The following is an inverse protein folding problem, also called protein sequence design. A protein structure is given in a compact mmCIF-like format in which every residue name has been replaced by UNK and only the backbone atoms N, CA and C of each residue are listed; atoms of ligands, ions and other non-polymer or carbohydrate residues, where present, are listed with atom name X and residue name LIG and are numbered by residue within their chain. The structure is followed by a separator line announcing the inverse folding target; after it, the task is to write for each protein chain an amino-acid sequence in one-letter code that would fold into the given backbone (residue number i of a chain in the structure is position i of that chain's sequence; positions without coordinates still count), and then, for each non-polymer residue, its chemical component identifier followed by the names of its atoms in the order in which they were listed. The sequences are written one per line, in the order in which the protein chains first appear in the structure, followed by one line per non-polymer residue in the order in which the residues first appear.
data_IF_063168129062
#
_entry.id   IF_063168129062
#
_cell.length_a   1.000
_cell.length_b   1.000
_cell.length_c   1.000
_cell.angle_alpha   90.00
_cell.angle_beta   90.00
_cell.angle_gamma   90.00
#
_symmetry.space_group_name_H-M   'P 1'
#
loop_
_entity.id
_entity.type
_entity.pdbx_description
1 polymer ?
#
# COMPACT_ATOMS: atom_id res chain seq x y z
N UNK A 1 -35.44 11.61 -29.67
CA UNK A 1 -35.60 10.23 -30.70
C UNK A 1 -34.08 11.31 -31.64
N UNK A 2 -33.04 10.59 -32.06
CA UNK A 2 -32.27 11.43 -32.85
C UNK A 2 -32.85 11.65 -34.53
N UNK A 3 -32.43 11.80 -35.15
CA UNK A 3 -32.68 12.05 -36.86
C UNK A 3 -31.98 10.65 -37.44
N UNK A 4 -31.21 10.11 -36.61
CA UNK A 4 -31.11 9.20 -37.39
C UNK A 4 -32.29 7.90 -37.37
N UNK A 5 -32.68 7.87 -35.90
CA UNK A 5 -33.54 6.86 -35.00
C UNK A 5 -35.11 7.39 -36.28
N UNK A 6 -35.59 8.95 -36.47
CA UNK A 6 -36.23 8.93 -37.03
C UNK A 6 -36.39 8.91 -38.31
N UNK A 7 -35.31 8.77 -38.97
CA UNK A 7 -35.07 7.59 -40.54
C UNK A 7 -35.41 6.30 -40.59
N UNK A 8 -34.94 5.56 -39.63
CA UNK A 8 -35.13 4.45 -39.31
C UNK A 8 -36.26 4.11 -39.14
N UNK A 9 -36.87 4.71 -38.22
CA UNK A 9 -38.31 4.38 -38.09
C UNK A 9 -39.74 4.76 -38.90
N UNK A 10 -38.60 5.92 -39.93
CA UNK A 10 -39.74 5.86 -40.57
C UNK A 10 -40.03 4.97 -42.15
N UNK A 11 -39.21 4.12 -41.95
CA UNK A 11 -39.41 3.02 -42.96
C UNK A 11 -40.39 1.59 -42.45
N UNK A 12 -40.60 1.79 -41.25
CA UNK A 12 -42.39 0.98 -40.54
C UNK A 12 -43.16 2.01 -41.28
N UNK A 13 -43.27 3.15 -41.16
CA UNK A 13 -44.73 4.61 -42.18
C UNK A 13 -44.18 3.72 -44.23
N UNK A 14 -43.44 3.22 -44.29
CA UNK A 14 -42.88 3.26 -45.60
C UNK A 14 -43.73 1.96 -46.09
N UNK A 15 -43.49 0.82 -44.95
CA UNK A 15 -44.12 -0.42 -45.20
C UNK A 15 -45.69 -0.20 -45.33
N UNK A 16 -45.75 0.30 -43.78
CA UNK A 16 -47.81 0.51 -43.01
C UNK A 16 -48.35 1.14 -44.78
N UNK A 17 -47.91 2.24 -45.37
CA UNK A 17 -48.42 2.82 -46.32
C UNK A 17 -48.52 2.41 -47.64
N UNK A 18 -47.64 1.12 -47.77
CA UNK A 18 -47.53 0.56 -49.15
C UNK A 18 -48.02 -0.86 -48.46
N UNK A 19 -48.73 -1.52 -47.84
CA UNK A 19 -49.47 -2.67 -47.06
C UNK A 19 -50.94 -2.11 -47.26
N UNK A 20 -51.55 -1.08 -48.01
CA UNK A 20 -52.80 -0.24 -48.09
C UNK A 20 -53.79 -0.46 -46.87
N UNK A 21 -54.18 0.78 -46.10
CA UNK A 21 -54.62 1.10 -44.37
C UNK A 21 -55.88 0.62 -44.37
N UNK A 22 -56.51 -0.10 -45.34
CA UNK A 22 -57.60 -0.85 -45.04
C UNK A 22 -57.54 -2.18 -44.60
N UNK A 23 -56.65 -2.80 -44.92
CA UNK A 23 -55.83 -4.22 -44.37
C UNK A 23 -55.49 -3.90 -42.88
N UNK A 24 -55.04 -2.78 -42.08
CA UNK A 24 -54.44 -2.02 -41.09
C UNK A 24 -55.69 -2.59 -40.14
N UNK A 25 -55.53 -4.00 -39.10
CA UNK A 25 -56.33 -3.95 -38.13
C UNK A 25 -56.25 -3.20 -37.03
N UNK A 26 -56.11 -2.02 -36.95
CA UNK A 26 -55.94 -0.92 -35.76
C UNK A 26 -54.27 -0.74 -35.24
N UNK A 27 -53.36 -1.30 -36.14
CA UNK A 27 -52.10 -1.01 -36.11
C UNK A 27 -52.24 0.38 -36.69
N UNK A 28 -51.39 1.36 -35.41
CA UNK A 28 -50.74 2.15 -35.77
C UNK A 28 -48.77 2.12 -35.95
N UNK A 29 -48.45 3.28 -36.68
CA UNK A 29 -47.02 3.46 -36.44
C UNK A 29 -46.37 3.71 -34.86
N UNK A 30 -47.18 4.45 -34.03
CA UNK A 30 -46.50 4.12 -32.88
C UNK A 30 -46.52 2.88 -32.05
N UNK A 31 -48.04 2.45 -32.19
CA UNK A 31 -47.61 1.27 -31.74
C UNK A 31 -47.13 -0.02 -32.42
N UNK A 32 -46.51 -0.12 -33.21
CA UNK A 32 -45.51 -0.35 -33.71
C UNK A 32 -44.35 -0.54 -33.21
N UNK A 33 -44.04 1.10 -33.16
CA UNK A 33 -42.50 1.12 -32.86
C UNK A 33 -42.63 1.30 -31.36
N UNK A 34 -43.04 1.11 -30.23
CA UNK A 34 -43.16 0.79 -29.23
C UNK A 34 -42.88 -0.91 -28.83
N UNK A 35 -42.78 -1.51 -29.73
CA UNK A 35 -42.27 -3.47 -29.81
C UNK A 35 -41.13 -3.01 -29.82
N UNK A 36 -41.12 -4.61 -29.09
CA UNK A 36 -39.38 -5.14 -28.75
C UNK A 36 -38.84 -5.04 -30.67
N UNK A 37 -37.54 -5.09 -30.77
CA UNK A 37 -37.16 -5.12 -32.03
C UNK A 37 -37.67 -6.61 -32.72
N UNK A 38 -37.37 -7.48 -31.69
CA UNK A 38 -38.13 -8.92 -32.57
C UNK A 38 -39.48 -9.20 -32.42
N UNK A 39 -39.97 -8.48 -31.98
CA UNK A 39 -41.49 -8.51 -32.17
C UNK A 39 -42.17 -7.48 -33.36
N UNK A 40 -41.39 -6.15 -33.08
CA UNK A 40 -41.63 -5.32 -34.64
C UNK A 40 -41.15 -5.99 -35.49
N UNK A 41 -40.38 -6.85 -35.63
CA UNK A 41 -39.67 -7.74 -36.98
C UNK A 41 -41.01 -8.47 -37.56
N UNK A 42 -41.47 -9.52 -36.60
CA UNK A 42 -42.68 -10.60 -36.44
C UNK A 42 -43.52 -9.59 -37.44
N UNK A 43 -44.41 -8.88 -36.67
CA UNK A 43 -45.57 -8.03 -37.49
C UNK A 43 -45.49 -7.70 -38.63
N UNK A 44 -44.47 -6.92 -38.80
CA UNK A 44 -44.09 -6.64 -40.30
C UNK A 44 -44.04 -7.28 -41.16
N UNK A 45 -43.25 -8.58 -40.69
CA UNK A 45 -43.48 -9.57 -41.33
C UNK A 45 -44.65 -10.40 -42.01
N UNK A 46 -45.43 -10.31 -40.66
CA UNK A 46 -47.21 -11.17 -41.08
C UNK A 46 -47.73 -9.87 -41.99
N UNK A 47 -47.56 -8.73 -41.68
CA UNK A 47 -48.06 -7.59 -42.41
C UNK A 47 -47.94 -7.75 -44.07
N UNK A 48 -46.23 -7.75 -44.80
CA UNK A 48 -45.80 -8.07 -45.68
C UNK A 48 -46.16 -9.19 -46.49
N UNK A 49 -46.78 -10.36 -45.49
CA UNK A 49 -47.23 -12.10 -45.75
C UNK A 49 -48.62 -11.43 -46.22
N UNK A 50 -49.22 -11.09 -45.65
CA UNK A 50 -50.86 -10.78 -46.12
C UNK A 50 -51.28 -9.46 -47.18
N UNK A 51 -50.35 -8.79 -46.95
CA UNK A 51 -50.22 -7.38 -47.97
C UNK A 51 -50.11 -7.89 -49.53
N UNK A 52 -49.47 -8.72 -49.50
CA UNK A 52 -48.49 -9.24 -50.85
C UNK A 52 -48.66 -10.72 -51.17
N UNK A 53 -49.89 -11.47 -50.47
CA UNK A 53 -50.24 -12.82 -50.66
C UNK A 53 -50.61 -12.82 -52.60
N UNK A 54 -51.85 -11.93 -52.90
CA UNK A 54 -51.69 -12.06 -54.53
C UNK A 54 -50.46 -10.65 -55.43
N UNK A 55 -49.58 -10.17 -54.70
CA UNK A 55 -48.57 -9.31 -55.70
C UNK A 55 -47.25 -9.44 -55.38
N UNK A 56 -47.06 -10.68 -55.89
CA UNK A 56 -45.83 -11.28 -56.09
C UNK A 56 -44.67 -9.89 -56.29
N UNK A 57 -44.87 -9.22 -56.94
CA UNK A 57 -43.63 -7.89 -57.38
C UNK A 57 -43.45 -6.87 -56.04
N UNK A 58 -44.60 -6.84 -55.20
CA UNK A 58 -44.37 -5.90 -54.30
C UNK A 58 -43.57 -6.50 -52.94
N UNK A 59 -43.69 -7.81 -53.29
CA UNK A 59 -43.33 -8.14 -52.18
C UNK A 59 -41.57 -7.82 -52.03
N UNK A 60 -40.70 -8.24 -53.37
CA UNK A 60 -39.69 -8.21 -53.44
C UNK A 60 -38.93 -7.01 -52.35
N UNK A 61 -39.68 -5.69 -53.19
CA UNK A 61 -39.24 -4.62 -52.37
C UNK A 61 -39.56 -4.39 -51.00
N UNK A 62 -40.72 -5.14 -50.27
CA UNK A 62 -40.68 -5.00 -48.88
C UNK A 62 -39.98 -5.77 -48.12
N UNK A 63 -39.71 -7.14 -48.61
CA UNK A 63 -38.40 -7.69 -47.98
C UNK A 63 -37.50 -7.14 -48.05
N UNK A 64 -37.07 -6.51 -48.80
CA UNK A 64 -35.19 -5.83 -48.76
C UNK A 64 -35.82 -4.47 -47.64
N UNK A 65 -36.88 -3.54 -47.66
CA UNK A 65 -37.23 -2.78 -46.46
C UNK A 65 -37.19 -3.51 -45.09
N UNK A 66 -37.82 -4.83 -45.17
CA UNK A 66 -37.43 -5.34 -44.00
C UNK A 66 -36.24 -5.91 -43.27
N UNK A 67 -35.36 -5.92 -44.55
CA UNK A 67 -34.00 -6.27 -44.20
C UNK A 67 -33.46 -5.04 -44.04
N UNK A 68 -33.15 -4.04 -44.28
CA UNK A 68 -32.84 -2.81 -43.94
C UNK A 68 -33.10 -2.64 -42.67
N UNK A 69 -34.44 -2.74 -42.36
CA UNK A 69 -35.18 -2.63 -41.01
C UNK A 69 -34.31 -3.55 -39.57
N UNK A 70 -34.47 -4.62 -39.85
CA UNK A 70 -33.64 -5.81 -39.53
C UNK A 70 -32.24 -5.17 -39.12
N UNK A 71 -31.64 -4.56 -39.95
CA UNK A 71 -30.26 -4.29 -40.05
C UNK A 71 -29.79 -3.24 -38.81
N UNK A 72 -30.65 -2.12 -39.78
CA UNK A 72 -30.35 -0.85 -38.92
C UNK A 72 -31.05 -0.41 -37.79
N UNK A 73 -32.16 -1.09 -37.64
CA UNK A 73 -32.99 -0.89 -36.14
C UNK A 73 -32.05 -0.85 -34.45
N UNK A 74 -31.46 -2.33 -34.81
CA UNK A 74 -30.97 -2.48 -33.26
C UNK A 74 -29.40 -1.68 -33.18
N UNK A 75 -28.85 -1.06 -33.97
CA UNK A 75 -27.83 -0.38 -34.05
C UNK A 75 -28.30 1.36 -33.79
N UNK A 76 -29.44 1.17 -34.36
CA UNK A 76 -29.75 2.57 -33.66
C UNK A 76 -30.51 3.16 -32.55
N UNK A 77 -30.81 1.86 -32.09
CA UNK A 77 -31.80 1.68 -31.02
C UNK A 77 -30.51 1.34 -29.54
N UNK A 78 -29.60 1.52 -30.00
CA UNK A 78 -28.13 1.11 -28.99
C UNK A 78 -27.95 2.08 -27.86
N UNK A 79 -27.93 2.20 -26.94
CA UNK A 79 -27.75 2.86 -25.38
C UNK A 79 -25.76 3.13 -25.19
N UNK A 80 -25.14 2.15 -25.88
CA UNK A 80 -23.60 2.54 -25.84
C UNK A 80 -23.49 2.79 -27.30
N UNK A 81 -22.14 3.80 -27.39
CA UNK A 81 -21.44 3.97 -28.48
C UNK A 81 -21.24 3.44 -29.24
N UNK A 82 -21.78 3.51 -30.55
CA UNK A 82 -21.15 2.60 -31.85
C UNK A 82 -19.81 2.86 -32.17
N UNK A 83 -19.33 1.13 -32.51
CA UNK A 83 -17.73 1.27 -32.86
C UNK A 83 -17.51 1.78 -34.55
N UNK A 84 -16.28 1.59 -34.81
CA UNK A 84 -15.95 1.98 -36.27
C UNK A 84 -16.51 1.07 -37.41
N UNK A 85 -17.09 -0.14 -37.17
CA UNK A 85 -17.76 -1.11 -37.70
C UNK A 85 -18.90 -0.75 -38.07
N UNK A 86 -19.29 -0.95 -36.64
CA UNK A 86 -21.09 -0.39 -37.02
C UNK A 86 -21.29 1.05 -38.06
N UNK A 87 -20.54 2.22 -37.67
CA UNK A 87 -20.70 3.38 -38.00
C UNK A 87 -20.39 2.90 -39.60
N UNK A 88 -19.69 2.76 -40.41
CA UNK A 88 -19.42 1.96 -41.37
C UNK A 88 -20.43 1.14 -41.87
N UNK A 89 -20.91 0.48 -41.17
CA UNK A 89 -22.15 -0.47 -41.60
C UNK A 89 -23.72 0.04 -41.65
N UNK A 90 -23.73 1.38 -40.45
CA UNK A 90 -24.83 2.02 -41.06
C UNK A 90 -24.35 2.53 -41.99
N UNK A 91 -24.02 3.55 -42.15
CA UNK A 91 -23.57 4.71 -43.10
C UNK A 91 -23.99 3.89 -44.89
N UNK A 92 -23.05 2.59 -45.25
CA UNK A 92 -22.89 1.62 -46.28
C UNK A 92 -24.69 1.43 -46.48
N UNK A 93 -25.21 0.88 -45.50
CA UNK A 93 -26.81 0.47 -45.51
C UNK A 93 -27.49 1.57 -45.57
N UNK A 94 -27.66 2.79 -45.31
CA UNK A 94 -28.11 3.80 -45.85
C UNK A 94 -28.32 4.17 -46.99
N UNK A 95 -26.83 4.10 -47.32
CA UNK A 95 -26.83 4.93 -48.97
C UNK A 95 -26.92 3.89 -49.64
N UNK A 96 -26.63 2.92 -49.50
CA UNK A 96 -27.25 1.80 -50.66
C UNK A 96 -29.29 1.88 -50.76
N UNK A 97 -29.81 2.10 -49.36
CA UNK A 97 -30.85 2.50 -49.72
C UNK A 97 -31.39 3.18 -50.24
N UNK A 98 -30.89 4.68 -49.96
CA UNK A 98 -31.05 5.90 -50.37
C UNK A 98 -30.74 5.76 -52.33
N UNK A 99 -29.73 5.40 -52.35
CA UNK A 99 -29.69 5.20 -53.56
C UNK A 99 -30.46 4.25 -54.67
N UNK A 100 -30.19 3.30 -54.12
CA UNK A 100 -31.91 2.20 -54.70
C UNK A 100 -33.12 2.58 -54.91
N UNK A 101 -33.65 3.31 -54.12
CA UNK A 101 -34.71 4.41 -53.78
C UNK A 101 -34.82 5.23 -55.21
N UNK A 102 -33.89 6.06 -54.74
CA UNK A 102 -33.91 7.03 -55.97
C UNK A 102 -33.52 6.45 -57.36
N UNK A 103 -32.93 5.32 -57.42
CA UNK A 103 -33.02 4.68 -58.57
C UNK A 103 -34.28 4.23 -59.42
N UNK A 104 -35.29 3.25 -58.80
CA UNK A 104 -36.38 3.17 -58.90
C UNK A 104 -36.96 3.86 -58.83
N UNK A 105 -37.20 5.28 -58.77
CA UNK A 105 -37.80 6.20 -58.65
C UNK A 105 -37.75 6.92 -60.25
N UNK A 106 -36.88 6.43 -60.91
CA UNK A 106 -36.54 6.86 -62.40
C UNK A 106 -36.27 5.91 -63.64
N UNK A 107 -36.85 4.65 -63.20
CA UNK A 107 -36.77 3.68 -64.11
C UNK A 107 -38.09 3.58 -64.51
N UNK A 108 -38.33 2.77 -65.26
CA UNK A 108 -40.24 2.34 -65.47
C UNK A 108 -39.94 1.04 -65.09
N UNK A 109 -41.84 1.01 -64.80
CA UNK A 109 -42.25 -0.73 -64.30
C UNK A 109 -41.82 -1.77 -64.98
N UNK A 110 -41.48 -1.89 -66.26
CA UNK A 110 -41.17 -2.93 -67.23
C UNK A 110 -39.67 -3.32 -66.90
N UNK A 111 -38.72 -1.95 -66.61
CA UNK A 111 -37.74 -2.19 -65.98
C UNK A 111 -37.04 -2.71 -64.74
N UNK A 112 -36.23 -2.92 -64.35
CA UNK A 112 -35.80 -3.55 -62.79
C UNK A 112 -34.09 -2.95 -62.73
N UNK A 113 -33.94 -2.77 -61.33
CA UNK A 113 -32.77 -2.56 -60.71
C UNK A 113 -32.75 -3.42 -59.37
N UNK A 114 -31.05 -4.07 -59.90
CA UNK A 114 -30.94 -5.11 -59.78
C UNK A 114 -30.11 -4.67 -58.03
N UNK A 115 -30.80 -5.63 -56.83
CA UNK A 115 -30.43 -5.20 -55.40
C UNK A 115 -29.67 -6.42 -54.53
N UNK A 116 -28.64 -6.45 -54.06
CA UNK A 116 -27.93 -7.50 -53.63
C UNK A 116 -27.92 -7.47 -52.19
N UNK A 117 -28.33 -8.02 -51.31
CA UNK A 117 -28.10 -7.92 -49.73
C UNK A 117 -28.12 -9.36 -49.54
N UNK A 118 -27.66 -9.45 -47.77
CA UNK A 118 -27.55 -10.73 -47.24
C UNK A 118 -28.76 -11.48 -46.76
N UNK A 119 -28.52 -12.33 -46.64
CA UNK A 119 -30.50 -12.74 -46.17
C UNK A 119 -29.91 -14.37 -45.90
N UNK A 120 -29.85 -14.32 -44.54
CA UNK A 120 -29.55 -15.79 -43.91
C UNK A 120 -27.99 -16.12 -43.82
N UNK A 121 -26.92 -15.30 -43.87
CA UNK A 121 -25.59 -15.57 -44.22
C UNK A 121 -25.27 -16.05 -45.51
N UNK A 122 -26.12 -15.03 -46.60
CA UNK A 122 -26.08 -15.92 -48.13
C UNK A 122 -26.46 -14.31 -48.62
N UNK A 123 -25.51 -13.98 -50.22
CA UNK A 123 -25.81 -13.07 -50.72
C UNK A 123 -26.99 -13.13 -51.89
N UNK A 124 -27.85 -12.58 -51.67
CA UNK A 124 -29.52 -12.64 -52.29
C UNK A 124 -29.63 -11.48 -53.33
N UNK A 125 -29.46 -11.72 -54.41
CA UNK A 125 -29.43 -10.45 -55.76
C UNK A 125 -30.86 -10.53 -56.30
N UNK A 126 -31.94 -9.81 -56.12
CA UNK A 126 -33.47 -9.34 -56.43
C UNK A 126 -32.90 -8.28 -57.53
N UNK A 127 -34.41 -8.70 -58.60
CA UNK A 127 -34.73 -7.57 -59.20
C UNK A 127 -36.01 -6.94 -58.70
N UNK A 128 -35.53 -5.65 -58.68
CA UNK A 128 -36.86 -4.54 -58.05
C UNK A 128 -37.49 -3.92 -59.27
N UNK A 129 -38.85 -3.85 -60.14
CA UNK A 129 -39.21 -3.13 -61.23
C UNK A 129 -38.89 -2.03 -60.45
N UNK A 130 -39.14 -0.68 -61.44
CA UNK A 130 -39.62 0.46 -61.21
C UNK A 130 -40.67 1.11 -61.24
N UNK A 131 -41.05 2.70 -60.85
CA UNK A 131 -41.74 3.28 -60.43
C UNK A 131 -42.86 4.10 -61.92
N UNK A 132 -41.89 4.29 -62.69
CA UNK A 132 -42.50 4.82 -63.65
C UNK A 132 -43.72 4.42 -64.80
N UNK A 133 -44.62 5.01 -64.97
CA UNK A 133 -45.73 4.14 -65.88
C UNK A 133 -45.77 5.01 -67.29
N UNK A 134 -44.73 4.26 -67.97
CA UNK A 134 -43.83 4.36 -69.36
C UNK A 134 -45.13 4.53 -70.51
N UNK A 135 -46.53 4.14 -69.93
CA UNK A 135 -48.07 3.68 -71.38
C UNK A 135 -48.36 4.44 -71.22
N UNK A 136 -48.48 5.68 -71.29
CA UNK A 136 -49.50 6.44 -71.16
C UNK A 136 -48.74 8.00 -71.51
N UNK A 137 -50.08 8.57 -72.31
CA UNK A 137 -49.49 10.02 -72.74
C UNK A 137 -48.60 11.12 -71.72
N UNK A 138 -48.68 10.65 -70.60
CA UNK A 138 -48.26 11.60 -69.39
C UNK A 138 -47.31 10.43 -68.58
N UNK A 139 -46.57 10.09 -68.71
CA UNK A 139 -45.35 9.15 -67.62
C UNK A 139 -45.46 9.66 -66.27
N UNK A 140 -46.35 9.18 -65.58
CA UNK A 140 -46.46 9.13 -64.05
C UNK A 140 -45.79 8.43 -62.82
N UNK A 141 -45.82 8.59 -61.61
CA UNK A 141 -45.31 7.62 -61.11
C UNK A 141 -46.55 6.95 -60.12
N UNK A 142 -46.43 6.11 -59.91
CA UNK A 142 -47.34 4.89 -59.45
C UNK A 142 -47.45 4.74 -58.01
N UNK A 143 -48.53 4.50 -57.26
CA UNK A 143 -48.92 4.72 -55.88
C UNK A 143 -47.79 4.48 -55.54
N UNK A 144 -47.23 3.17 -55.55
CA UNK A 144 -46.31 2.55 -54.65
C UNK A 144 -44.75 3.60 -54.85
N UNK A 145 -44.46 4.09 -55.82
CA UNK A 145 -43.31 5.35 -56.20
C UNK A 145 -44.02 6.31 -55.57
N UNK A 146 -45.10 6.85 -55.37
CA UNK A 146 -45.26 8.50 -54.52
C UNK A 146 -45.22 7.94 -53.14
N UNK A 147 -45.73 6.84 -52.47
CA UNK A 147 -44.97 6.38 -50.77
C UNK A 147 -43.67 6.90 -50.74
N UNK A 148 -42.69 6.31 -51.93
CA UNK A 148 -41.13 6.56 -51.86
C UNK A 148 -40.78 7.66 -51.86
N UNK A 149 -41.28 8.48 -52.79
CA UNK A 149 -41.21 9.73 -52.79
C UNK A 149 -41.15 10.89 -51.77
N UNK A 150 -42.76 10.59 -51.12
CA UNK A 150 -43.42 11.18 -50.47
C UNK A 150 -41.77 10.81 -49.26
N UNK A 151 -41.30 9.37 -48.74
CA UNK A 151 -40.80 9.02 -47.95
C UNK A 151 -39.48 10.63 -48.38
N UNK A 152 -38.29 10.04 -49.38
CA UNK A 152 -37.48 11.19 -49.43
C UNK A 152 -37.76 12.58 -49.13
N UNK A 153 -39.05 13.20 -49.43
CA UNK A 153 -39.11 14.74 -49.08
C UNK A 153 -39.67 14.87 -47.67
N UNK A 154 -39.85 13.92 -46.91
CA UNK A 154 -39.72 13.47 -45.06
C UNK A 154 -38.61 13.54 -44.95
N UNK A 155 -37.11 13.05 -45.54
CA UNK A 155 -36.02 12.56 -45.28
C UNK A 155 -35.17 13.82 -45.25
N UNK A 156 -35.52 14.83 -46.65
CA UNK A 156 -35.07 15.92 -46.56
C UNK A 156 -35.56 16.93 -45.84
N UNK A 157 -36.84 16.61 -45.09
CA UNK A 157 -37.02 17.89 -44.39
C UNK A 157 -36.33 17.72 -42.84
N UNK A 158 -35.40 16.52 -42.81
CA UNK A 158 -34.65 15.97 -41.44
C UNK A 158 -33.22 16.77 -41.45
N UNK A 159 -32.97 17.23 -42.60
CA UNK A 159 -31.52 18.27 -43.09
C UNK A 159 -32.28 19.71 -42.43
N UNK A 160 -30.72 19.78 -41.54
CA UNK A 160 -30.58 21.21 -40.80
C UNK A 160 -29.21 21.99 -41.63
N UNK A 161 -29.06 21.25 -42.26
CA UNK A 161 -28.25 22.09 -43.44
C UNK A 161 -28.86 22.44 -44.56
N UNK A 162 -28.51 23.92 -45.03
CA UNK A 162 -28.85 24.03 -46.80
C UNK A 162 -27.78 23.21 -47.98
N UNK A 163 -27.25 22.73 -47.20
CA UNK A 163 -26.27 21.95 -48.23
C UNK A 163 -26.33 20.17 -48.12
N UNK A 164 -26.95 19.59 -46.93
CA UNK A 164 -27.08 18.45 -46.35
C UNK A 164 -28.64 18.20 -47.50
N UNK A 165 -28.67 18.56 -48.27
CA UNK A 165 -30.11 17.94 -48.82
C UNK A 165 -29.42 15.95 -49.64
N UNK A 166 -30.24 15.54 -50.12
CA UNK A 166 -30.11 14.23 -50.45
C UNK A 166 -29.82 14.25 -52.18
N UNK A 167 -29.72 15.10 -52.50
CA UNK A 167 -28.63 15.29 -53.97
C UNK A 167 -27.31 14.78 -53.32
N UNK A 168 -26.74 14.92 -52.10
CA UNK A 168 -25.93 14.91 -51.76
C UNK A 168 -25.79 13.64 -50.21
N UNK A 169 -26.44 12.55 -50.69
CA UNK A 169 -26.99 11.52 -49.58
C UNK A 169 -25.73 11.19 -48.99
N UNK A 170 -24.68 11.20 -49.20
CA UNK A 170 -22.99 10.65 -48.69
C UNK A 170 -22.89 12.04 -47.63
N UNK A 171 -23.12 12.70 -47.61
CA UNK A 171 -22.87 14.23 -47.21
C UNK A 171 -23.79 14.34 -45.76
N UNK A 172 -25.43 14.00 -46.15
CA UNK A 172 -26.33 14.09 -45.26
C UNK A 172 -26.25 13.10 -44.18
N UNK A 173 -26.07 11.96 -44.81
CA UNK A 173 -25.85 10.83 -43.55
C UNK A 173 -24.52 11.04 -42.94
N UNK A 174 -23.74 11.20 -43.25
CA UNK A 174 -22.48 11.30 -42.45
C UNK A 174 -22.78 12.66 -41.33
N UNK A 175 -23.56 13.54 -41.25
CA UNK A 175 -24.11 14.42 -40.29
C UNK A 175 -25.19 14.25 -39.49
N UNK A 176 -25.60 13.34 -39.84
CA UNK A 176 -26.98 12.60 -39.32
C UNK A 176 -26.43 11.08 -37.83
N UNK A 177 -25.62 10.57 -38.85
CA UNK A 177 -24.66 9.37 -38.32
C UNK A 177 -23.84 10.29 -36.97
N UNK A 178 -23.10 11.34 -37.52
CA UNK A 178 -22.17 11.72 -36.05
C UNK A 178 -23.12 12.19 -35.05
N UNK A 179 -24.44 13.06 -35.67
CA UNK A 179 -25.20 13.66 -34.55
C UNK A 179 -25.13 12.82 -33.69
N UNK A 180 -25.98 11.27 -33.84
CA UNK A 180 -26.51 10.06 -33.58
C UNK A 180 -25.35 9.73 -32.64
N UNK A 181 -24.47 9.49 -33.26
CA UNK A 181 -23.19 9.25 -32.54
C UNK A 181 -22.35 9.93 -31.15
N UNK A 182 -22.62 11.29 -31.27
CA UNK A 182 -22.46 12.30 -30.08
C UNK A 182 -23.50 12.44 -29.62
N UNK A 183 -24.39 12.21 -29.32
CA UNK A 183 -25.53 12.26 -28.69
C UNK A 183 -25.93 11.12 -27.31
N UNK A 184 -24.92 9.69 -28.42
CA UNK A 184 -24.74 8.23 -27.37
C UNK A 184 -23.33 8.73 -26.90
N UNK A 185 -22.59 9.03 -27.31
CA UNK A 185 -21.31 9.50 -26.88
C UNK A 185 -20.82 10.16 -25.48
N UNK A 186 -21.78 11.39 -25.86
CA UNK A 186 -21.72 12.15 -24.78
C UNK A 186 -21.91 12.26 -23.33
N UNK A 187 -22.85 11.61 -23.11
CA UNK A 187 -23.66 11.05 -21.50
C UNK A 187 -22.55 9.67 -21.37
N UNK A 188 -21.79 8.47 -22.01
CA UNK A 188 -21.35 7.47 -21.79
C UNK A 188 -19.73 7.92 -21.49
N UNK A 189 -19.08 9.12 -22.29
CA UNK A 189 -18.04 9.84 -21.60
C UNK A 189 -18.10 10.56 -20.22
N UNK A 190 -19.05 11.58 -20.09
CA UNK A 190 -19.03 11.82 -18.83
C UNK A 190 -19.69 10.50 -17.60
N UNK A 191 -20.14 10.15 -17.88
CA UNK A 191 -20.16 8.77 -16.80
C UNK A 191 -19.10 7.62 -16.40
N UNK A 192 -18.50 7.83 -17.55
CA UNK A 192 -17.13 6.83 -17.26
C UNK A 192 -15.84 8.03 -16.78
N UNK A 193 -15.57 8.82 -17.23
CA UNK A 193 -14.90 10.32 -16.11
C UNK A 193 -15.50 10.47 -14.84
N UNK A 194 -16.87 10.34 -14.20
CA UNK A 194 -17.29 10.23 -13.31
C UNK A 194 -16.85 9.21 -11.89
N UNK A 195 -16.87 8.47 -13.05
CA UNK A 195 -16.50 6.93 -12.56
C UNK A 195 -14.69 6.88 -12.02
N UNK A 196 -14.20 7.60 -13.21
CA UNK A 196 -12.63 7.40 -12.77
C UNK A 196 -12.19 8.52 -12.29
N UNK A 197 -13.01 9.82 -11.60
CA UNK A 197 -12.72 10.99 -10.93
C UNK A 197 -12.85 10.14 -9.51
N UNK A 198 -13.45 9.63 -8.85
CA UNK A 198 -14.12 9.02 -7.56
C UNK A 198 -13.16 7.80 -7.39
N UNK A 199 -12.85 6.77 -8.88
CA UNK A 199 -11.57 5.83 -8.30
C UNK A 199 -10.29 6.29 -8.19
N UNK A 200 -9.80 7.90 -8.77
CA UNK A 200 -9.16 8.44 -8.64
C UNK A 200 -9.02 9.06 -7.00
N UNK A 201 -10.11 9.55 -6.87
CA UNK A 201 -9.90 9.79 -5.32
C UNK A 201 -9.82 9.06 -4.17
N UNK A 202 -10.24 7.74 -4.19
CA UNK A 202 -9.99 6.47 -3.68
C UNK A 202 -8.48 6.21 -3.81
N UNK A 203 -7.80 6.07 -4.84
CA UNK A 203 -6.90 5.82 -4.64
C UNK A 203 -5.61 6.48 -4.38
N UNK A 204 -5.97 8.24 -4.20
CA UNK A 204 -5.07 8.78 -3.78
C UNK A 204 -5.63 8.83 -1.72
N UNK A 205 -6.61 9.22 -1.50
CA UNK A 205 -6.60 8.49 -0.16
C UNK A 205 -6.24 7.64 0.30
N UNK A 206 -6.37 6.14 -0.13
CA UNK A 206 -5.19 5.09 -0.14
C UNK A 206 -4.11 4.66 0.18
N UNK A 207 -3.47 5.73 -0.76
CA UNK A 207 -2.27 6.34 -0.92
C UNK A 207 -1.42 7.29 0.17
N UNK A 208 -1.81 8.21 0.60
CA UNK A 208 -2.07 9.16 1.37
C UNK A 208 -2.03 8.03 2.85
N UNK A 209 -3.30 6.94 3.42
CA UNK A 209 -3.24 6.45 4.43
C UNK A 209 -1.60 5.49 4.34
N UNK A 210 -1.51 4.63 3.69
CA UNK A 210 -0.52 3.89 3.00
C UNK A 210 1.13 4.78 3.67
N UNK A 211 1.31 6.11 3.14
CA UNK A 211 2.18 6.71 3.34
C UNK A 211 2.33 6.91 4.84
N UNK A 212 1.05 7.02 5.41
CA UNK A 212 1.14 7.77 7.34
C UNK A 212 1.61 6.19 7.94
N UNK A 213 0.94 5.21 7.55
CA UNK A 213 1.12 3.34 8.13
C UNK A 213 3.11 3.45 8.14
N UNK A 214 3.05 3.99 6.58
CA UNK A 214 4.79 3.33 6.65
C UNK A 214 5.71 4.48 7.72
N UNK A 215 5.17 5.70 7.83
CA UNK A 215 5.58 6.79 8.31
C UNK A 215 5.59 6.12 9.98
N UNK A 216 4.22 5.80 10.56
CA UNK A 216 4.44 4.92 11.43
C UNK A 216 5.27 3.99 12.11
N UNK A 217 4.88 3.09 11.40
CA UNK A 217 5.97 1.68 11.19
C UNK A 217 7.89 2.43 11.50
N UNK A 218 8.40 3.05 10.41
CA UNK A 218 9.52 3.22 10.46
C UNK A 218 9.69 4.27 11.86
N UNK A 219 8.81 5.07 12.58
CA UNK A 219 9.35 5.34 13.95
C UNK A 219 9.25 4.89 15.13
N UNK A 220 8.07 3.37 14.67
CA UNK A 220 8.12 2.12 15.46
C UNK A 220 9.88 0.97 15.37
N UNK A 221 9.80 1.43 14.32
CA UNK A 221 11.42 1.09 13.67
C UNK A 221 12.91 1.50 14.71
N UNK A 222 12.71 2.93 14.12
CA UNK A 222 13.23 3.64 15.21
C UNK A 222 13.62 3.37 16.51
N UNK A 223 12.18 3.34 17.23
CA UNK A 223 12.16 3.30 18.28
C UNK A 223 12.63 1.63 19.50
N UNK A 224 12.51 0.71 18.09
CA UNK A 224 12.73 -0.65 18.67
C UNK A 224 14.67 -0.09 18.50
N UNK A 225 15.15 0.03 17.54
CA UNK A 225 16.42 0.18 17.75
C UNK A 225 17.06 1.23 19.09
N UNK A 226 16.75 2.06 19.49
CA UNK A 226 16.66 2.86 21.18
C UNK A 226 16.86 1.97 21.65
N UNK A 227 15.15 1.03 22.13
CA UNK A 227 15.43 0.23 23.22
C UNK A 227 16.53 -0.90 23.16
N UNK A 228 17.02 -1.74 21.78
CA UNK A 228 17.81 -2.42 21.66
C UNK A 228 19.07 -2.21 22.22
N UNK A 229 19.71 -0.42 21.96
CA UNK A 229 20.83 -0.43 22.32
C UNK A 229 20.87 0.18 24.17
N UNK A 230 19.62 0.50 24.31
CA UNK A 230 19.84 0.09 25.83
C UNK A 230 19.64 -0.85 26.67
N UNK A 231 18.78 -1.73 26.25
CA UNK A 231 19.40 -3.29 26.75
C UNK A 231 20.67 -3.78 26.41
N UNK A 232 21.48 -3.68 25.45
CA UNK A 232 22.63 -3.64 25.34
C UNK A 232 23.59 -3.12 26.69
N UNK A 233 23.17 -1.70 26.85
CA UNK A 233 24.39 -0.68 27.57
C UNK A 233 23.83 -1.42 28.87
N UNK A 234 22.82 -2.14 29.31
CA UNK A 234 22.08 -2.69 30.51
C UNK A 234 22.75 -3.69 30.71
N UNK A 235 23.27 -4.91 29.66
CA UNK A 235 23.59 -6.12 29.73
C UNK A 235 24.91 -5.81 30.09
N UNK A 236 25.55 -5.04 29.45
CA UNK A 236 27.08 -4.27 29.89
C UNK A 236 27.45 -4.00 31.04
N UNK A 237 26.35 -3.45 32.07
CA UNK A 237 26.77 -2.58 33.44
C UNK A 237 26.31 -3.73 34.29
N UNK A 238 25.11 -4.82 34.02
CA UNK A 238 25.18 -5.84 34.68
C UNK A 238 26.23 -6.96 34.93
N UNK A 239 27.05 -6.75 33.82
CA UNK A 239 28.22 -7.83 33.82
C UNK A 239 29.05 -7.09 34.36
N UNK A 240 29.46 -5.77 34.22
CA UNK A 240 30.39 -4.87 35.23
C UNK A 240 29.90 -5.32 36.53
N UNK A 241 29.08 -5.10 37.09
CA UNK A 241 28.27 -5.41 38.45
C UNK A 241 28.55 -6.65 38.70
N UNK A 242 28.51 -7.68 38.25
CA UNK A 242 28.68 -9.06 38.34
C UNK A 242 29.80 -9.27 38.37
N UNK A 243 31.24 -8.53 37.68
CA UNK A 243 32.58 -8.73 37.85
C UNK A 243 32.94 -7.76 39.33
N UNK A 244 31.97 -6.99 39.51
CA UNK A 244 32.59 -5.96 40.56
C UNK A 244 32.09 -6.66 42.01
N UNK A 245 30.97 -7.64 41.98
CA UNK A 245 30.81 -7.92 42.95
C UNK A 245 31.17 -9.63 43.50
N UNK A 246 31.62 -10.22 42.12
CA UNK A 246 33.17 -11.01 42.65
C UNK A 246 34.13 -10.78 43.40
N UNK A 247 34.66 -9.43 42.70
CA UNK A 247 36.02 -9.00 43.00
C UNK A 247 35.52 -8.79 45.08
N UNK A 248 34.42 -8.29 45.09
CA UNK A 248 34.01 -7.24 46.61
C UNK A 248 34.33 -8.84 47.25
N UNK A 249 33.22 -10.00 46.48
CA UNK A 249 32.99 -11.09 47.52
C UNK A 249 34.74 -12.07 47.69
N UNK A 250 35.36 -12.33 46.70
CA UNK A 250 36.66 -12.55 47.10
C UNK A 250 37.92 -11.92 48.39
N UNK A 251 37.36 -10.63 48.09
CA UNK A 251 38.31 -9.30 49.24
C UNK A 251 37.56 -10.14 50.47
N UNK A 252 36.59 -10.06 50.70
CA UNK A 252 35.28 -10.35 51.82
C UNK A 252 35.90 -11.43 52.18
N UNK A 253 35.97 -12.50 51.45
CA UNK A 253 36.67 -13.98 52.40
C UNK A 253 38.62 -13.87 52.42
N UNK A 254 38.83 -12.49 51.46
CA UNK A 254 40.61 -12.71 52.03
C UNK A 254 40.76 -11.98 53.18
N UNK A 255 39.71 -10.99 53.84
CA UNK A 255 39.67 -10.29 54.95
C UNK A 255 39.56 -10.31 56.01
N UNK A 256 38.54 -11.60 55.84
CA UNK A 256 37.65 -12.73 56.64
C UNK A 256 38.95 -14.12 57.40
N UNK A 257 39.65 -14.31 56.59
CA UNK A 257 40.68 -15.21 56.72
C UNK A 257 41.83 -14.65 57.40
N UNK A 258 42.14 -13.03 56.75
CA UNK A 258 43.52 -12.06 57.96
C UNK A 258 42.45 -12.09 59.64
N UNK A 259 41.53 -11.51 59.42
CA UNK A 259 41.22 -11.69 60.47
C UNK A 259 40.96 -13.06 61.42
N UNK A 260 40.01 -14.27 61.14
CA UNK A 260 40.93 -15.21 62.20
C UNK A 260 42.60 -15.59 62.11
N UNK A 261 43.35 -15.54 61.03
CA UNK A 261 44.62 -15.22 61.33
C UNK A 261 45.14 -14.53 62.21
N UNK A 262 44.88 -13.21 62.40
CA UNK A 262 45.22 -12.40 63.62
C UNK A 262 44.20 -12.37 65.01
N UNK A 263 43.33 -13.06 64.65
CA UNK A 263 42.59 -13.95 66.12
C UNK A 263 43.41 -14.63 66.75
N UNK A 264 43.63 -15.93 65.85
CA UNK A 264 44.75 -17.31 66.23
C UNK A 264 46.24 -16.86 66.90
N UNK A 265 46.89 -15.80 66.24
CA UNK A 265 47.81 -15.21 66.85
C UNK A 265 47.96 -14.57 67.98
N UNK A 266 46.84 -13.76 67.84
CA UNK A 266 46.19 -13.37 69.90
C UNK A 266 45.88 -14.20 70.33
N UNK A 267 45.10 -15.53 70.25
CA UNK A 267 44.70 -16.59 71.31
C UNK A 267 46.41 -17.21 71.63
N UNK A 268 46.81 -17.34 70.35
CA UNK A 268 48.35 -18.02 71.30
C UNK A 268 49.51 -17.33 71.72
N UNK A 269 49.27 -15.89 71.35
CA UNK A 269 50.41 -14.66 72.19
C UNK A 269 49.41 -15.01 73.64
N UNK A 270 48.26 -15.11 74.19
CA UNK A 270 47.45 -14.68 75.01
C UNK A 270 48.11 -16.11 75.54
N UNK A 271 47.93 -17.37 75.12
CA UNK A 271 48.31 -18.59 75.95
C UNK A 271 49.65 -18.66 76.12
N UNK A 272 51.01 -18.21 75.46
CA UNK A 272 52.01 -17.83 75.70
C UNK A 272 52.68 -17.06 77.17
N UNK A 273 51.69 -16.07 77.20
CA UNK A 273 51.32 -14.97 78.52
C UNK A 273 51.17 -15.62 79.36
N UNK A 274 50.31 -16.34 79.25
CA UNK A 274 49.67 -17.54 80.22
C UNK A 274 50.86 -18.24 80.70
N UNK A 275 51.50 -19.06 79.97
CA UNK A 275 52.44 -20.11 80.31
C UNK A 275 53.95 -19.18 80.98
N UNK A 276 54.32 -18.13 80.45
CA UNK A 276 55.34 -17.13 80.81
C UNK A 276 54.82 -17.10 82.01
N UNK A 277 53.10 -16.42 82.99
CA UNK A 277 52.68 -15.89 83.71
C UNK A 277 53.43 -17.27 85.20
N UNK A 278 52.64 -18.62 84.48
CA UNK A 278 52.67 -20.12 85.10
C UNK A 278 54.38 -20.07 85.78
N UNK A 279 54.79 -19.55 84.44
CA UNK A 279 56.81 -19.97 84.79
C UNK A 279 57.46 -19.13 86.24
N UNK A 280 56.79 -17.38 85.79
CA UNK A 280 57.22 -16.82 86.92
C UNK A 280 56.32 -16.85 87.81
N UNK A 281 55.40 -17.41 87.68
CA UNK A 281 55.41 -18.02 89.70
C UNK A 281 56.03 -19.06 90.29
N UNK A 282 56.10 -19.61 89.45
CA UNK A 282 57.07 -21.29 89.78
C UNK A 282 58.16 -20.52 89.91
N UNK A 283 58.90 -19.95 89.14
CA UNK A 283 60.45 -19.03 89.45
C UNK A 283 60.16 -18.10 90.42
N UNK A 284 58.80 -17.05 90.87
CA UNK A 284 58.77 -16.63 92.36
C UNK A 284 58.72 -17.74 93.56
N UNK A 285 58.15 -19.04 93.48
CA UNK A 285 58.28 -19.93 94.21
C UNK A 285 59.51 -20.51 94.49
N UNK A 286 60.18 -20.85 93.55
CA UNK A 286 61.84 -21.45 93.43
C UNK A 286 62.83 -20.13 94.16
N UNK A 287 62.53 -19.22 93.80
CA UNK A 287 63.35 -17.67 94.16
C UNK A 287 62.69 -17.37 95.79
N UNK A 288 61.45 -17.80 96.33
CA UNK A 288 61.44 -17.45 97.52
C UNK A 288 61.75 -18.91 98.42
N UNK A 289 61.98 -20.17 97.93
CA UNK A 289 62.53 -20.90 98.59
C UNK A 289 64.03 -20.98 98.77
N UNK A 290 64.71 -20.39 97.45
CA UNK A 290 66.71 -20.15 97.66
C UNK A 290 66.13 -19.18 98.08
N UNK A 291 65.73 -17.92 98.50
CA UNK A 291 65.73 -16.85 99.88
C UNK A 291 65.54 -17.60 101.68
N UNK A 292 64.80 -18.89 101.64
CA UNK A 292 64.49 -19.33 102.76
C UNK A 292 65.71 -20.35 102.86
N UNK A 293 66.23 -20.90 101.92
CA UNK A 293 67.49 -21.89 102.05
C UNK A 293 68.70 -20.47 102.28
N UNK A 294 68.54 -19.68 101.77
CA UNK A 294 70.30 -18.18 101.93
C UNK A 294 70.10 -18.01 103.24
N UNK A 295 68.58 -17.93 103.97
CA UNK A 295 68.43 -17.29 105.16
C UNK A 295 68.77 -18.30 106.32
N UNK A 296 68.29 -20.01 105.57
CA UNK A 296 68.96 -20.90 106.48
C UNK A 296 70.60 -20.89 106.32
N UNK A 297 71.34 -21.09 105.37
CA UNK A 297 72.42 -21.20 105.21
C UNK A 297 73.32 -19.36 105.76
N UNK A 298 72.83 -18.70 106.12
CA UNK A 298 73.16 -17.57 106.38
C UNK A 298 72.82 -17.74 108.22
N UNK A 299 72.19 -17.96 108.45
CA UNK A 299 71.88 -18.61 109.80
C UNK A 299 73.40 -20.06 110.25
N UNK A 300 73.31 -20.67 109.36
CA UNK A 300 73.95 -21.96 109.97
C UNK A 300 75.81 -21.35 109.75
N UNK A 301 75.97 -20.38 108.74
CA UNK A 301 76.88 -19.32 108.95
C UNK A 301 77.00 -18.53 109.87
N UNK A 302 76.42 -18.12 110.39
CA UNK A 302 76.17 -17.64 111.48
C UNK A 302 76.78 -18.51 112.79
N UNK A 303 76.09 -19.20 112.61
CA UNK A 303 76.58 -20.65 114.17
C UNK A 303 77.91 -21.19 113.79
N UNK A 304 78.32 -21.29 112.36
CA UNK A 304 79.92 -21.41 112.35
C UNK A 304 81.09 -20.16 112.07
N UNK A 305 80.54 -19.07 111.91
CA UNK A 305 80.96 -17.64 112.28
C UNK A 305 81.21 -17.19 113.82
N UNK A 306 81.21 -17.85 115.07
CA UNK A 306 80.83 -17.14 115.79
C UNK A 306 82.35 -18.55 116.84
N UNK A 307 82.84 -19.26 115.90
CA UNK A 307 83.98 -20.16 116.40
C UNK A 307 85.47 -20.12 115.30
N UNK A 308 85.69 -19.10 114.98
CA UNK A 308 86.94 -18.96 114.55
C UNK A 308 87.34 -17.47 114.68
N UNK A 309 88.35 -16.99 115.22
CA UNK A 309 88.69 -15.65 115.26
C UNK A 309 90.71 -15.52 114.21
N UNK A 310 90.72 -14.64 113.96
CA UNK A 310 92.23 -14.19 113.27
C UNK A 310 92.44 -13.45 112.09
N UNK A 311 92.77 -12.56 112.30
CA UNK A 311 94.11 -10.83 111.43
C UNK A 311 93.75 -11.53 109.47
N UNK A 312 94.18 -10.62 109.02
CA UNK A 312 94.97 -9.53 108.35
C UNK A 312 94.82 -10.37 106.56
N UNK A 313 95.16 -9.76 105.65
CA UNK A 313 95.92 -7.90 105.32
C UNK A 313 95.80 -8.28 103.87
N UNK A 314 95.26 -6.75 103.09
CA UNK A 314 95.70 -6.17 101.75
C UNK A 314 96.41 -7.43 100.87
N UNK A 315 95.90 -6.95 99.33
CA UNK A 315 96.56 -7.18 98.06
C UNK A 315 95.67 -7.32 96.81
N UNK A 316 95.98 -5.96 96.29
CA UNK A 316 95.78 -5.30 94.68
C UNK A 316 96.56 -6.37 93.65
N UNK A 317 96.08 -6.60 92.35
CA UNK A 317 95.42 -5.89 91.07
C UNK A 317 95.49 -6.84 90.05
N UNK A 318 94.87 -6.37 89.00
CA UNK A 318 94.80 -6.16 87.50
C UNK A 318 94.29 -6.80 86.51
N UNK A 319 93.45 -6.58 85.60
CA UNK A 319 93.24 -6.64 84.03
C UNK A 319 92.49 -7.49 83.71
N UNK A 320 92.18 -7.53 82.63
CA UNK A 320 91.74 -8.04 80.80
C UNK A 320 89.97 -8.30 80.89
N UNK A 321 89.54 -7.38 79.81
CA UNK A 321 89.77 -7.63 78.42
C UNK A 321 88.73 -8.68 78.05
N UNK A 322 87.87 -8.68 76.75
CA UNK A 322 87.86 -7.70 75.38
C UNK A 322 86.27 -7.42 75.31
N UNK A 323 86.08 -6.67 74.41
CA UNK A 323 85.34 -6.83 73.15
C UNK A 323 84.51 -7.05 72.51
N UNK A 324 83.69 -6.63 71.85
CA UNK A 324 83.34 -6.70 70.69
C UNK A 324 81.58 -5.59 70.07
N UNK A 325 81.92 -4.86 69.39
CA UNK A 325 80.48 -4.19 68.63
C UNK A 325 80.00 -4.96 67.52
N UNK A 326 78.78 -4.61 66.45
CA UNK A 326 79.01 -3.35 65.74
C UNK A 326 77.70 -2.72 65.77
N UNK A 327 76.97 -1.16 66.10
CA UNK A 327 77.17 -0.55 64.75
C UNK A 327 76.12 -0.96 63.94
N UNK A 328 75.04 0.58 63.39
CA UNK A 328 75.24 1.41 62.22
C UNK A 328 74.08 2.50 62.40
N UNK A 329 74.21 3.60 61.83
CA UNK A 329 73.70 4.89 61.68
C UNK A 329 72.68 4.56 60.47
N UNK A 330 71.79 5.28 60.12
CA UNK A 330 71.73 6.54 59.51
C UNK A 330 69.93 6.90 59.63
N UNK A 331 69.31 8.20 59.94
CA UNK A 331 69.37 9.48 58.70
C UNK A 331 68.68 9.27 57.76
N UNK A 332 67.62 9.81 56.93
CA UNK A 332 67.06 10.89 55.79
C UNK A 332 66.13 10.54 55.32
N UNK A 333 65.33 12.00 55.49
CA UNK A 333 64.78 12.89 54.15
C UNK A 333 63.67 12.19 53.49
N UNK A 334 62.16 12.44 53.60
CA UNK A 334 61.98 13.32 52.81
C UNK A 334 61.84 13.59 51.01
N UNK A 335 60.00 13.60 50.95
CA UNK A 335 59.32 14.88 50.27
C UNK A 335 58.68 14.19 48.67
N UNK A 336 57.73 14.87 48.50
CA UNK A 336 56.64 15.08 47.14
C UNK A 336 56.79 14.36 46.42
N UNK A 337 55.21 13.65 45.88
CA UNK A 337 54.27 14.47 44.74
C UNK A 337 53.41 13.84 44.71
N UNK A 338 51.65 14.14 44.01
CA UNK A 338 51.18 15.40 43.96
C UNK A 338 49.31 15.50 43.70
N UNK A 339 49.32 16.12 43.78
CA UNK A 339 47.71 16.58 43.18
C UNK A 339 47.42 16.20 41.66
N UNK A 340 46.91 15.98 41.17
CA UNK A 340 45.14 17.38 41.12
C UNK A 340 43.84 16.76 40.62
N UNK A 341 43.09 17.37 41.51
CA UNK A 341 41.55 17.67 40.93
C UNK A 341 40.28 17.36 40.61
N UNK A 342 39.58 17.86 41.47
CA UNK A 342 37.98 17.97 40.82
C UNK A 342 37.32 18.60 39.79
N UNK A 343 36.34 18.94 39.24
CA UNK A 343 35.22 19.43 39.87
C UNK A 343 33.87 18.42 38.98
N UNK A 344 32.86 18.64 38.68
CA UNK A 344 31.41 18.91 38.85
C UNK A 344 30.78 17.79 37.88
N UNK A 345 29.91 17.35 38.22
CA UNK A 345 28.16 16.94 36.84
C UNK A 345 28.06 18.60 36.55
N UNK A 346 28.06 18.85 35.02
CA UNK A 346 26.74 19.32 34.51
C UNK A 346 25.52 18.71 33.65
N UNK A 347 24.42 18.93 33.89
CA UNK A 347 23.72 18.28 32.96
C UNK A 347 23.02 18.79 31.62
N UNK A 348 23.06 18.00 30.86
CA UNK A 348 23.04 18.44 29.08
C UNK A 348 21.11 19.17 29.46
N UNK A 349 20.88 20.75 28.59
CA UNK A 349 19.53 21.13 28.53
C UNK A 349 19.42 21.73 27.56
N UNK A 350 19.08 21.13 26.65
CA UNK A 350 17.87 21.27 25.33
C UNK A 350 18.93 22.33 24.39
N UNK A 351 18.78 21.95 23.25
CA UNK A 351 18.41 22.49 21.60
C UNK A 351 16.72 23.34 21.67
N UNK A 352 16.79 24.63 21.46
CA UNK A 352 15.55 24.93 20.95
C UNK A 352 15.59 26.21 20.13
N UNK A 353 14.67 25.50 19.09
CA UNK A 353 14.16 26.28 17.28
C UNK A 353 14.40 25.71 16.47
N UNK A 354 13.91 24.81 16.05
CA UNK A 354 12.50 26.12 15.22
C UNK A 354 13.33 26.33 13.86
N UNK A 355 12.87 26.61 12.46
CA UNK A 355 11.48 26.22 12.15
C UNK A 355 11.89 26.10 10.60
N UNK A 356 11.34 25.74 9.67
CA UNK A 356 10.77 26.00 8.02
C UNK A 356 10.47 26.82 8.02
N UNK A 357 11.68 26.94 6.57
CA UNK A 357 10.95 27.04 5.03
C UNK A 357 11.64 27.76 4.05
N UNK A 358 11.34 26.60 2.53
CA UNK A 358 10.86 27.99 1.85
C UNK A 358 9.80 27.14 0.85
N UNK A 359 8.63 27.93 0.58
CA UNK A 359 7.54 27.50 -0.41
C UNK A 359 7.48 27.42 -1.95
N UNK A 360 6.42 26.79 -2.48
CA UNK A 360 5.80 27.22 -3.37
C UNK A 360 6.22 25.19 -4.30
N UNK A 361 5.03 25.22 -5.17
CA UNK A 361 4.09 25.74 -5.91
C UNK A 361 3.25 25.77 -5.82
#
# INVERSE_FOLDING_TARGET
MSRLQNLVNSLVSVVLNYTDPKGLKGQTEESLLQKSHGDLVKEITKLIEDATASYGTRRTLLDYFLYELNTLKPLVDKSTPLDEVELKRIKAHLLALITHTQGLLKIDKTSSLSVSYIEEDRDKTVQISGFIDAGTLYSSTCRSGQVIQRWHENIEKLSVFPDDNLKDAQLFLDHIIDEHHHAILLPHLEEENRGLKAANTRLSESEALAKREKEALQKKADAFDDLEKKIRSLEEREKLLAEENKRLQEALVLSQKQEEASRREAENLRSENLRLHEEHASLAETNDSLKQDNVRLVKENGTLTAASKIRATTGRPLMGMTALGPQFFALHNAVLTGLPTHPPQTTTKKEGQSTESPQFP
#
